data_IF_334964227329
#
_entry.id   IF_334964227329
#
_cell.length_a   1.000
_cell.length_b   1.000
_cell.length_c   1.000
_cell.angle_alpha   90.00
_cell.angle_beta   90.00
_cell.angle_gamma   90.00
#
_symmetry.space_group_name_H-M   'P 1'
#
loop_
_entity.id
_entity.type
_entity.pdbx_description
1 polymer ?
#
# COMPACT_ATOMS: atom_id res chain seq x y z
N UNK A 1 0.87 -1.64 14.30
CA UNK A 1 1.15 -2.12 13.60
C UNK A 1 -0.09 -2.80 12.96
N UNK A 2 -0.59 -3.15 11.85
CA UNK A 2 -2.10 -3.06 11.70
C UNK A 2 -1.61 -4.41 10.29
N UNK A 3 -2.88 -4.94 10.31
CA UNK A 3 -2.52 -6.11 8.86
C UNK A 3 -4.02 -6.09 8.11
N UNK A 4 -3.36 -5.92 6.32
CA UNK A 4 -4.67 -5.82 5.55
C UNK A 4 -4.71 -7.00 4.77
N UNK A 5 -6.05 -7.28 4.27
CA UNK A 5 -5.93 -8.51 3.11
C UNK A 5 -6.46 -7.64 1.85
N UNK A 6 -5.57 -8.03 0.69
CA UNK A 6 -6.01 -7.61 0.02
C UNK A 6 -7.04 -8.41 -1.33
N UNK A 7 -7.32 -8.13 -2.30
CA UNK A 7 -8.09 -9.21 -3.10
C UNK A 7 -7.68 -9.95 -3.42
N UNK A 8 -6.62 -10.43 -3.61
CA UNK A 8 -5.65 -11.24 -4.45
C UNK A 8 -5.26 -12.05 -3.25
N UNK A 9 -5.82 -12.11 -1.97
CA UNK A 9 -5.78 -12.61 -0.73
C UNK A 9 -4.31 -12.66 0.05
N UNK A 10 -4.19 -11.75 -0.03
CA UNK A 10 -2.53 -11.28 0.30
C UNK A 10 -2.62 -10.82 1.53
N UNK A 11 -1.94 -11.20 2.77
CA UNK A 11 -1.84 -10.49 4.16
C UNK A 11 -0.71 -9.59 4.43
N UNK A 12 -0.40 -8.33 4.28
CA UNK A 12 0.48 -7.81 4.13
C UNK A 12 0.31 -6.83 5.80
N UNK A 13 1.50 -6.34 6.26
CA UNK A 13 1.39 -5.34 7.50
C UNK A 13 1.83 -3.94 6.93
N UNK A 14 1.44 -2.99 7.69
CA UNK A 14 1.09 -0.98 7.37
C UNK A 14 1.29 -0.79 8.81
N UNK A 15 1.84 0.32 8.78
CA UNK A 15 2.22 1.26 9.74
C UNK A 15 1.34 2.92 9.41
N UNK A 16 0.90 3.58 10.13
CA UNK A 16 0.16 4.85 9.99
C UNK A 16 1.24 6.19 11.13
N UNK A 17 1.09 6.97 10.31
CA UNK A 17 1.52 7.94 11.15
C UNK A 17 0.98 9.08 10.17
N UNK A 18 0.65 9.90 11.70
CA UNK A 18 -0.11 10.99 11.44
C UNK A 18 0.66 12.30 12.10
N UNK A 19 1.09 13.04 11.07
CA UNK A 19 1.83 13.94 11.84
C UNK A 19 1.64 15.32 12.51
N UNK A 20 0.25 15.76 12.23
CA UNK A 20 -0.41 16.33 12.75
C UNK A 20 -2.12 16.20 12.96
N UNK A 21 -2.57 15.59 13.95
CA UNK A 21 -4.06 15.24 14.41
C UNK A 21 -4.85 16.17 13.97
N UNK A 22 -4.71 17.59 14.04
CA UNK A 22 -5.57 18.56 13.79
C UNK A 22 -5.29 18.54 12.21
N UNK A 23 -4.63 18.05 11.65
CA UNK A 23 -4.43 17.95 10.12
C UNK A 23 -4.53 16.53 9.43
N UNK A 24 -5.49 15.98 9.62
CA UNK A 24 -5.68 14.37 9.25
C UNK A 24 -6.24 14.29 7.88
N UNK A 25 -6.03 15.43 7.53
CA UNK A 25 -5.62 15.99 5.36
C UNK A 25 -4.42 14.83 5.30
N UNK A 26 -3.52 14.99 5.64
CA UNK A 26 -2.29 14.14 5.45
C UNK A 26 -1.62 13.09 6.11
N UNK A 27 -1.73 11.72 6.11
CA UNK A 27 -1.55 10.35 6.37
C UNK A 27 -0.45 9.80 5.47
N UNK A 28 0.54 9.14 6.47
CA UNK A 28 1.97 8.60 5.97
C UNK A 28 1.51 7.30 6.20
N UNK A 29 1.80 6.50 5.01
CA UNK A 29 1.89 5.09 5.34
C UNK A 29 2.93 4.51 4.95
N UNK A 30 3.85 3.31 6.20
CA UNK A 30 4.84 2.42 5.73
C UNK A 30 4.37 1.23 5.55
N UNK A 31 4.37 0.73 4.52
CA UNK A 31 3.54 -0.31 4.18
C UNK A 31 4.75 -1.69 3.72
N UNK A 32 4.98 -3.03 4.40
CA UNK A 32 6.04 -3.57 4.11
C UNK A 32 5.63 -4.65 3.14
N UNK A 33 5.71 -4.96 1.94
CA UNK A 33 5.47 -6.30 1.10
C UNK A 33 6.19 -7.35 1.44
N UNK A 34 5.46 -8.47 1.59
CA UNK A 34 5.36 -9.79 1.97
C UNK A 34 6.13 -10.48 0.71
N UNK A 35 6.39 -9.93 -0.36
CA UNK A 35 7.11 -10.56 -1.47
C UNK A 35 8.48 -10.19 -1.80
N UNK A 36 8.86 -8.54 -1.39
CA UNK A 36 9.93 -8.14 -1.75
C UNK A 36 10.86 -8.10 -0.77
N UNK A 37 10.19 -7.80 0.66
CA UNK A 37 10.49 -7.81 2.24
C UNK A 37 11.01 -6.06 2.10
N UNK A 38 10.35 -5.54 0.79
CA UNK A 38 11.12 -4.05 1.36
C UNK A 38 10.21 -2.82 1.47
N UNK A 39 9.87 -1.97 2.31
CA UNK A 39 9.36 -1.06 2.55
C UNK A 39 9.16 -0.47 1.90
N UNK A 40 8.28 0.46 1.65
CA UNK A 40 7.55 1.40 0.39
C UNK A 40 6.91 2.52 1.43
N UNK A 41 6.50 4.09 1.34
CA UNK A 41 6.03 4.94 2.04
C UNK A 41 5.31 5.37 0.94
N UNK A 42 3.96 5.44 1.90
CA UNK A 42 3.09 5.83 1.05
C UNK A 42 2.18 7.25 1.52
N UNK A 43 2.13 8.18 0.75
CA UNK A 43 1.53 9.92 1.49
C UNK A 43 -0.03 10.35 0.58
N UNK A 44 -0.78 9.95 1.58
CA UNK A 44 -2.02 10.21 0.76
C UNK A 44 -2.65 11.51 1.44
N UNK A 45 -3.48 12.16 0.64
CA UNK A 45 -3.98 13.06 0.91
C UNK A 45 -5.62 12.56 1.42
N UNK A 46 -6.36 12.46 2.56
CA UNK A 46 -7.64 12.20 2.88
C UNK A 46 -9.00 12.94 2.25
N UNK A 47 -8.42 14.40 2.39
CA UNK A 47 -9.45 15.19 1.70
C UNK A 47 -9.73 14.96 -0.12
N UNK A 48 -8.71 14.64 -0.62
CA UNK A 48 -8.38 14.08 -1.76
C UNK A 48 -9.19 12.99 -2.28
N UNK A 49 -8.90 11.91 -1.35
CA UNK A 49 -9.61 10.66 -1.43
C UNK A 49 -11.04 10.48 -1.28
N UNK A 50 -11.40 11.53 -0.49
CA UNK A 50 -12.60 11.82 -0.12
C UNK A 50 -13.64 12.33 -1.07
N UNK A 51 -13.16 13.37 -2.12
CA UNK A 51 -13.20 14.11 -3.39
C UNK A 51 -13.56 13.30 -4.18
N UNK A 52 -12.84 12.11 -4.33
CA UNK A 52 -13.09 11.10 -5.35
C UNK A 52 -13.83 9.76 -4.99
N UNK A 53 -14.00 9.46 -3.81
CA UNK A 53 -15.07 8.45 -3.27
C UNK A 53 -13.96 7.24 -3.02
N UNK A 54 -12.32 7.76 -2.50
CA UNK A 54 -11.99 6.33 -2.36
C UNK A 54 -11.43 6.08 -0.38
N UNK A 55 -11.25 5.27 -0.04
CA UNK A 55 -10.54 5.14 1.44
C UNK A 55 -9.43 4.77 1.33
N UNK A 56 -8.39 4.75 2.15
CA UNK A 56 -7.31 5.01 2.58
C UNK A 56 -6.86 3.40 2.32
N UNK A 57 -7.99 2.55 2.75
CA UNK A 57 -7.51 1.60 2.92
C UNK A 57 -7.44 0.77 0.84
N UNK A 58 -8.49 1.15 0.44
CA UNK A 58 -8.45 1.12 -0.87
C UNK A 58 -7.71 0.92 -1.45
N UNK A 59 -6.43 2.37 -1.27
CA UNK A 59 -5.37 2.86 -1.78
C UNK A 59 -4.41 1.75 -1.42
N UNK A 60 -4.42 1.65 -0.43
CA UNK A 60 -3.28 0.49 0.43
C UNK A 60 -3.47 -0.62 -0.33
N UNK A 61 -4.59 -1.35 -0.73
CA UNK A 61 -4.52 -2.40 -1.11
C UNK A 61 -4.33 -2.59 -2.95
N UNK A 62 -4.47 -1.27 -3.68
CA UNK A 62 -4.00 -0.92 -4.81
C UNK A 62 -2.60 -0.81 -4.95
N UNK A 63 -2.02 -0.34 -3.74
CA UNK A 63 -0.51 -0.09 -3.74
C UNK A 63 -0.02 -1.45 -3.56
N UNK A 64 -0.68 -2.24 -2.74
CA UNK A 64 0.25 -3.79 -2.40
C UNK A 64 0.27 -4.26 -3.75
N UNK A 65 -0.61 -4.65 -4.58
CA UNK A 65 -1.18 -5.38 -5.34
C UNK A 65 -0.71 -4.72 -6.76
N UNK A 66 -0.11 -3.46 -6.89
CA UNK A 66 0.97 -3.10 -7.93
C UNK A 66 1.95 -3.67 -8.16
N UNK A 67 2.63 -3.97 -6.81
CA UNK A 67 4.00 -4.14 -6.56
C UNK A 67 4.15 -5.88 -6.61
N UNK A 68 3.02 -6.48 -6.11
CA UNK A 68 2.56 -8.09 -6.08
C UNK A 68 2.81 -7.73 -7.69
N UNK A 69 2.22 -7.65 -8.58
CA UNK A 69 2.16 -7.78 -10.42
C UNK A 69 3.14 -7.55 -10.67
N UNK A 70 4.45 -6.14 -10.28
CA UNK A 70 5.61 -5.87 -10.56
C UNK A 70 6.70 -6.98 -10.46
N UNK A 71 6.87 -7.71 -8.86
CA UNK A 71 7.21 -8.58 -8.85
C UNK A 71 6.83 -9.96 -9.46
N UNK A 72 5.50 -10.47 -9.73
CA UNK A 72 5.13 -11.64 -10.10
C UNK A 72 5.88 -11.33 -11.92
N UNK A 73 5.32 -10.44 -12.72
CA UNK A 73 6.21 -9.98 -14.00
C UNK A 73 7.63 -10.26 -14.05
N UNK A 74 8.84 -9.68 -13.20
CA UNK A 74 10.03 -9.85 -12.76
C UNK A 74 10.56 -11.28 -12.60
N UNK A 75 10.01 -12.34 -11.62
CA UNK A 75 9.93 -13.44 -11.53
C UNK A 75 9.53 -14.48 -12.88
N UNK A 76 8.21 -14.12 -13.74
CA UNK A 76 8.10 -15.09 -14.86
C UNK A 76 9.44 -14.18 -15.90
N UNK A 77 10.26 -13.32 -16.22
CA UNK A 77 11.43 -12.71 -17.06
C UNK A 77 12.10 -13.73 -16.79
N UNK A 78 12.81 -13.75 -15.51
CA UNK A 78 13.88 -14.28 -15.13
C UNK A 78 13.41 -15.63 -15.15
N UNK A 79 12.52 -17.09 -15.07
CA UNK A 79 12.46 -18.16 -15.09
C UNK A 79 12.31 -18.07 -17.18
N UNK A 80 12.06 -17.35 -17.88
CA UNK A 80 12.43 -17.86 -18.79
C UNK A 80 13.11 -17.14 -19.79
N UNK A 81 14.71 -16.83 -18.83
CA UNK A 81 15.89 -16.25 -19.44
C UNK A 81 16.69 -18.10 -18.89
#
# INVERSE_FOLDING_TARGET
MLELFTTTGIFFTYSVNIPDRSKMQVVELTVVSPFTGNASVLIVNVASLAIVGKSVESTLIEHVEYYERMAKNDASKNAQS
#
